data_IF_219703549963
#
_entry.id   IF_219703549963
#
_cell.length_a   1.000
_cell.length_b   1.000
_cell.length_c   1.000
_cell.angle_alpha   90.00
_cell.angle_beta   90.00
_cell.angle_gamma   90.00
#
_symmetry.space_group_name_H-M   'P 1'
#
loop_
_entity.id
_entity.type
_entity.pdbx_description
1 polymer ?
#
# COMPACT_ATOMS: atom_id res chain seq x y z
N UNK A 1 43.15 -4.90 56.01
CA UNK A 1 42.44 -4.14 54.80
C UNK A 1 42.84 -4.53 53.22
N UNK A 2 44.18 -5.04 53.03
CA UNK A 2 44.56 -4.57 51.65
C UNK A 2 43.96 -6.06 50.65
N UNK A 3 43.98 -6.77 51.19
CA UNK A 3 43.21 -8.01 50.70
C UNK A 3 41.46 -8.60 49.95
N UNK A 4 41.22 -7.54 50.72
CA UNK A 4 39.86 -7.31 50.39
C UNK A 4 39.70 -6.34 48.87
N UNK A 5 40.40 -5.45 48.67
CA UNK A 5 40.31 -4.92 48.08
C UNK A 5 40.58 -5.64 46.22
N UNK A 6 41.35 -6.30 46.23
CA UNK A 6 42.27 -7.68 45.38
C UNK A 6 41.35 -8.09 45.00
N UNK A 7 40.18 -9.22 45.73
CA UNK A 7 39.19 -9.86 45.78
C UNK A 7 37.93 -9.06 45.22
N UNK A 8 37.58 -7.87 45.50
CA UNK A 8 36.56 -7.08 44.76
C UNK A 8 36.93 -6.81 43.21
N UNK A 9 38.43 -6.43 42.70
CA UNK A 9 38.87 -6.18 41.92
C UNK A 9 38.67 -7.32 40.95
N UNK A 10 39.11 -8.55 41.05
CA UNK A 10 38.70 -9.72 40.77
C UNK A 10 37.20 -10.30 40.40
N UNK A 11 36.42 -9.83 41.40
CA UNK A 11 34.91 -10.20 40.89
C UNK A 11 34.26 -9.47 39.91
N UNK A 12 34.61 -8.02 40.60
CA UNK A 12 34.44 -7.00 39.20
C UNK A 12 34.59 -7.76 37.93
N UNK A 13 35.85 -8.23 37.55
CA UNK A 13 36.33 -8.27 36.36
C UNK A 13 35.50 -9.92 35.51
N UNK A 14 35.18 -10.44 36.79
CA UNK A 14 34.37 -11.82 36.32
C UNK A 14 33.01 -11.58 36.47
N UNK A 15 32.30 -10.60 36.58
CA UNK A 15 31.23 -9.72 36.39
C UNK A 15 30.75 -8.98 35.25
N UNK A 16 31.91 -8.59 34.70
CA UNK A 16 31.85 -7.23 33.13
C UNK A 16 32.22 -8.91 32.41
N UNK A 17 33.33 -9.83 32.37
CA UNK A 17 33.49 -10.85 31.31
C UNK A 17 32.14 -11.36 31.43
N UNK A 18 31.77 -12.17 32.55
CA UNK A 18 30.11 -12.47 31.93
C UNK A 18 29.23 -11.87 31.50
N UNK A 19 29.33 -10.70 31.66
CA UNK A 19 28.34 -9.36 30.67
C UNK A 19 28.19 -9.60 29.22
N UNK A 20 29.63 -9.82 28.90
CA UNK A 20 30.34 -9.63 27.63
C UNK A 20 30.01 -10.71 27.03
N UNK A 21 29.99 -12.10 27.90
CA UNK A 21 29.75 -13.23 27.11
C UNK A 21 27.97 -13.14 26.79
N UNK A 22 27.53 -12.71 27.87
CA UNK A 22 25.81 -12.95 27.75
C UNK A 22 25.76 -12.18 26.44
N UNK A 23 25.64 -10.83 26.55
CA UNK A 23 25.93 -9.90 24.95
C UNK A 23 25.91 -10.45 23.89
N UNK A 24 27.13 -10.83 23.84
CA UNK A 24 27.57 -11.64 22.79
C UNK A 24 26.42 -12.86 22.43
N UNK A 25 25.89 -13.51 23.36
CA UNK A 25 25.21 -14.85 22.92
C UNK A 25 24.01 -13.91 21.99
N UNK A 26 23.44 -13.20 23.15
CA UNK A 26 21.91 -12.48 22.45
C UNK A 26 22.37 -12.28 21.51
N UNK A 27 23.42 -11.31 21.32
CA UNK A 27 23.53 -10.72 19.63
C UNK A 27 23.39 -11.66 18.77
N UNK A 28 24.56 -12.97 18.67
CA UNK A 28 24.33 -13.54 18.06
C UNK A 28 22.98 -14.50 18.00
N UNK A 29 22.23 -14.86 18.88
CA UNK A 29 20.77 -15.70 18.87
C UNK A 29 19.73 -14.96 17.76
N UNK A 30 20.08 -13.31 17.83
CA UNK A 30 19.50 -12.25 17.45
C UNK A 30 19.74 -12.45 15.79
N UNK A 31 20.94 -12.03 16.06
CA UNK A 31 21.33 -12.49 14.23
C UNK A 31 20.80 -13.71 13.64
N UNK A 32 20.96 -14.95 14.21
CA UNK A 32 20.64 -16.21 14.02
C UNK A 32 19.14 -15.97 13.36
N UNK A 33 18.07 -15.63 14.18
CA UNK A 33 17.01 -15.83 14.12
C UNK A 33 16.46 -14.86 13.06
N UNK A 34 17.21 -13.29 12.61
CA UNK A 34 17.19 -12.41 11.32
C UNK A 34 17.71 -13.03 10.24
N UNK A 35 18.94 -13.79 10.01
CA UNK A 35 18.98 -14.58 8.83
C UNK A 35 18.64 -15.52 8.46
N UNK A 36 18.26 -16.32 9.26
CA UNK A 36 16.75 -17.09 9.09
C UNK A 36 15.39 -17.19 8.21
N UNK A 37 15.31 -16.01 8.41
CA UNK A 37 14.08 -15.25 7.63
C UNK A 37 14.40 -14.54 6.43
N UNK A 38 15.89 -14.24 6.48
CA UNK A 38 16.20 -13.50 4.89
C UNK A 38 16.56 -14.67 4.17
N UNK A 39 16.88 -15.80 4.61
CA UNK A 39 17.45 -16.89 3.69
C UNK A 39 15.55 -17.70 3.40
N UNK A 40 14.83 -18.10 4.06
CA UNK A 40 13.57 -18.30 3.98
C UNK A 40 13.06 -17.45 2.63
N UNK A 41 12.67 -16.21 2.83
CA UNK A 41 12.54 -15.29 1.59
C UNK A 41 13.18 -15.54 0.37
N UNK A 42 14.43 -15.76 0.37
CA UNK A 42 15.42 -15.41 -0.77
C UNK A 42 15.46 -17.16 -1.35
N UNK A 43 14.60 -18.06 -1.00
CA UNK A 43 14.15 -19.69 -1.22
C UNK A 43 13.17 -19.54 -2.05
N UNK A 44 12.15 -18.73 -1.02
CA UNK A 44 10.59 -18.76 -1.43
C UNK A 44 11.26 -18.23 -2.75
N UNK A 45 11.40 -17.10 -3.47
CA UNK A 45 11.70 -16.24 -4.24
C UNK A 45 12.52 -16.94 -5.81
N UNK A 46 13.75 -17.55 -5.33
CA UNK A 46 14.78 -18.48 -5.97
C UNK A 46 13.43 -19.81 -6.69
N UNK A 47 12.87 -20.30 -5.97
CA UNK A 47 11.77 -21.40 -6.03
C UNK A 47 10.92 -21.10 -7.48
N UNK A 48 9.85 -19.70 -6.85
CA UNK A 48 8.68 -19.10 -7.93
C UNK A 48 9.79 -18.73 -9.57
N UNK A 49 11.20 -18.08 -9.09
CA UNK A 49 11.81 -17.64 -10.80
C UNK A 49 12.25 -19.36 -11.25
N UNK A 50 12.64 -20.34 -10.86
CA UNK A 50 12.75 -21.45 -11.24
C UNK A 50 11.47 -22.38 -11.90
N UNK A 51 10.48 -21.91 -10.70
CA UNK A 51 9.20 -22.76 -11.39
C UNK A 51 8.68 -21.85 -13.13
N UNK A 52 9.05 -20.57 -13.68
CA UNK A 52 8.70 -19.87 -14.20
C UNK A 52 9.98 -20.40 -15.40
N UNK A 53 10.96 -20.11 -15.16
CA UNK A 53 12.07 -20.96 -16.28
C UNK A 53 11.42 -22.24 -16.66
N UNK A 54 11.17 -23.50 -15.25
CA UNK A 54 10.63 -24.86 -16.04
C UNK A 54 9.91 -25.10 -16.98
N UNK A 55 8.95 -23.84 -17.03
CA UNK A 55 7.56 -23.84 -17.57
C UNK A 55 8.06 -23.64 -18.80
N UNK A 56 9.38 -22.75 -19.61
CA UNK A 56 9.78 -22.37 -21.02
C UNK A 56 9.91 -24.16 -21.56
N UNK A 57 9.00 -24.83 -22.00
CA UNK A 57 8.95 -25.88 -22.93
C UNK A 57 10.27 -25.78 -24.32
N UNK A 58 11.31 -26.57 -24.11
CA UNK A 58 12.43 -26.12 -25.65
C UNK A 58 11.64 -26.61 -26.56
N UNK A 59 11.27 -25.68 -27.53
CA UNK A 59 10.76 -25.71 -29.03
C UNK A 59 12.03 -26.61 -29.90
N UNK A 60 11.90 -27.96 -29.61
CA UNK A 60 13.06 -28.40 -30.42
C UNK A 60 12.64 -27.90 -32.14
N UNK A 61 14.15 -27.68 -32.80
CA UNK A 61 13.72 -27.31 -34.25
C UNK A 61 13.65 -28.29 -34.62
N UNK A 62 12.37 -28.28 -35.70
CA UNK A 62 11.77 -29.54 -36.85
C UNK A 62 12.89 -29.35 -37.75
N UNK A 63 13.88 -29.88 -37.69
CA UNK A 63 15.21 -30.09 -38.73
C UNK A 63 14.66 -30.76 -40.41
N UNK A 64 13.33 -31.47 -40.32
CA UNK A 64 12.70 -31.95 -41.04
C UNK A 64 11.71 -31.22 -41.62
N UNK A 65 11.24 -30.23 -41.41
CA UNK A 65 10.20 -29.25 -41.76
C UNK A 65 10.63 -28.74 -43.29
N UNK A 66 9.75 -28.16 -44.08
CA UNK A 66 9.82 -27.30 -45.62
C UNK A 66 10.75 -26.53 -45.12
N UNK A 67 11.43 -26.13 -45.93
CA UNK A 67 12.01 -24.87 -46.20
C UNK A 67 11.44 -23.55 -46.12
N UNK A 68 10.11 -23.43 -46.59
CA UNK A 68 9.42 -22.40 -45.96
C UNK A 68 8.88 -22.38 -44.64
N UNK A 69 8.69 -23.44 -43.96
CA UNK A 69 8.25 -23.47 -42.63
C UNK A 69 9.21 -23.29 -41.72
N UNK A 70 10.92 -23.56 -42.34
CA UNK A 70 11.74 -23.48 -41.27
C UNK A 70 12.40 -21.10 -41.81
N UNK A 71 11.78 -21.03 -43.22
CA UNK A 71 11.78 -19.66 -43.09
C UNK A 71 10.64 -18.56 -41.97
N UNK A 72 9.95 -19.00 -41.47
CA UNK A 72 8.80 -19.12 -40.84
C UNK A 72 8.90 -19.21 -39.44
N UNK A 73 9.64 -20.23 -39.30
CA UNK A 73 10.22 -20.55 -37.87
C UNK A 73 11.29 -19.43 -37.56
N UNK A 74 12.03 -18.60 -38.16
CA UNK A 74 12.99 -17.79 -37.83
C UNK A 74 12.37 -17.01 -37.49
N UNK A 75 11.79 -15.89 -38.56
CA UNK A 75 10.93 -15.04 -38.42
C UNK A 75 10.17 -14.77 -37.25
N UNK A 76 9.18 -16.46 -36.67
CA UNK A 76 8.72 -16.44 -35.15
C UNK A 76 9.69 -16.06 -34.55
N UNK A 77 10.97 -16.98 -34.18
CA UNK A 77 12.02 -16.44 -33.42
C UNK A 77 12.33 -15.04 -33.18
N UNK A 78 12.67 -14.69 -34.47
CA UNK A 78 13.10 -13.06 -34.17
C UNK A 78 11.95 -12.18 -33.53
N UNK A 79 11.13 -12.47 -33.96
CA UNK A 79 8.97 -11.82 -33.54
C UNK A 79 9.58 -11.94 -31.94
N UNK A 80 9.53 -13.50 -31.38
CA UNK A 80 9.50 -13.61 -30.02
C UNK A 80 10.40 -12.91 -29.28
N UNK A 81 11.82 -12.70 -29.69
CA UNK A 81 12.72 -12.05 -29.26
C UNK A 81 12.56 -10.55 -29.06
N UNK A 82 12.06 -9.84 -30.15
CA UNK A 82 11.75 -8.70 -30.30
C UNK A 82 10.99 -8.26 -29.07
N UNK A 83 9.47 -8.86 -29.31
CA UNK A 83 8.60 -9.00 -28.45
C UNK A 83 8.77 -8.75 -27.00
N UNK A 84 9.69 -9.97 -26.91
CA UNK A 84 10.34 -10.18 -25.56
C UNK A 84 11.11 -8.79 -24.90
N UNK A 85 12.17 -8.31 -25.30
CA UNK A 85 12.79 -7.49 -25.66
C UNK A 85 12.21 -5.82 -25.12
N UNK A 86 11.02 -5.69 -26.07
CA UNK A 86 9.86 -5.03 -25.47
C UNK A 86 8.92 -4.74 -24.40
N UNK A 87 8.61 -6.62 -23.94
CA UNK A 87 7.97 -6.32 -23.13
C UNK A 87 8.84 -6.15 -21.45
N UNK A 88 10.21 -6.83 -21.51
CA UNK A 88 10.88 -6.51 -20.67
C UNK A 88 11.48 -4.90 -20.29
N UNK A 89 11.49 -3.91 -21.72
CA UNK A 89 11.71 -2.49 -21.38
C UNK A 89 11.15 -2.37 -21.18
N UNK A 90 9.38 -2.56 -21.57
CA UNK A 90 7.97 -1.47 -20.53
C UNK A 90 7.67 -2.41 -18.98
N UNK A 91 8.16 -3.37 -18.59
CA UNK A 91 8.20 -3.88 -17.61
C UNK A 91 9.10 -3.07 -16.48
N UNK A 92 10.57 -2.41 -16.98
CA UNK A 92 11.41 -2.11 -16.60
C UNK A 92 10.95 -0.44 -16.32
N UNK A 93 10.26 0.12 -17.21
CA UNK A 93 9.57 1.41 -16.92
C UNK A 93 8.54 1.62 -16.26
N UNK A 94 7.41 0.45 -15.95
CA UNK A 94 6.70 0.45 -15.08
C UNK A 94 6.92 0.16 -13.50
N UNK A 95 8.11 -0.67 -13.31
CA UNK A 95 8.85 -0.36 -12.17
C UNK A 95 9.47 0.33 -11.45
N UNK A 96 10.05 1.04 -12.46
CA UNK A 96 10.94 2.31 -11.82
C UNK A 96 9.46 3.22 -11.77
N UNK A 97 8.26 3.23 -12.52
CA UNK A 97 7.35 4.46 -12.11
C UNK A 97 6.98 3.92 -10.62
N UNK A 98 6.26 2.90 -10.61
CA UNK A 98 5.73 2.29 -9.67
C UNK A 98 6.65 2.80 -8.00
N UNK A 99 8.13 2.62 -8.45
CA UNK A 99 8.94 2.79 -7.27
C UNK A 99 9.19 4.28 -7.06
N UNK A 100 8.76 5.16 -8.42
CA UNK A 100 8.81 7.07 -7.59
C UNK A 100 7.27 7.30 -7.14
N UNK A 101 6.50 6.53 -7.45
CA UNK A 101 5.05 6.73 -6.84
C UNK A 101 5.19 6.15 -5.33
N UNK A 102 6.24 5.27 -4.99
CA UNK A 102 6.12 4.60 -3.49
C UNK A 102 6.87 5.71 -2.70
N UNK A 103 8.10 6.23 -3.39
CA UNK A 103 8.55 7.20 -2.83
C UNK A 103 8.32 9.01 -2.73
N UNK A 104 7.36 9.28 -3.92
CA UNK A 104 6.52 10.05 -3.30
C UNK A 104 5.00 9.96 -2.84
N UNK A 105 4.58 8.97 -2.55
CA UNK A 105 3.98 8.47 -1.15
C UNK A 105 4.79 8.69 0.21
N UNK A 106 5.87 7.98 0.77
CA UNK A 106 6.68 8.44 1.47
C UNK A 106 6.96 9.52 1.83
N UNK A 107 7.26 10.41 0.79
CA UNK A 107 7.37 11.63 0.93
C UNK A 107 6.21 12.96 1.72
N UNK A 108 5.07 12.04 0.92
CA UNK A 108 3.80 13.21 1.26
C UNK A 108 3.15 12.85 2.81
N UNK A 109 3.78 11.49 3.29
CA UNK A 109 3.41 10.85 4.62
C UNK A 109 4.32 11.24 5.58
N UNK A 110 5.58 11.65 5.34
CA UNK A 110 6.85 12.32 5.97
C UNK A 110 6.52 13.50 6.05
N UNK A 111 5.49 14.56 5.40
CA UNK A 111 5.28 15.84 5.52
C UNK A 111 4.54 15.80 6.80
N UNK A 112 4.74 16.24 7.60
CA UNK A 112 3.66 17.23 8.44
C UNK A 112 2.51 17.67 8.40
N UNK A 113 1.27 17.53 8.57
CA UNK A 113 0.66 18.78 8.38
C UNK A 113 0.21 20.12 8.41
N UNK A 114 0.62 20.60 6.99
CA UNK A 114 0.88 22.33 7.26
C UNK A 114 0.02 22.74 8.14
N UNK A 115 0.15 24.54 8.36
CA UNK A 115 -1.27 24.92 8.74
C UNK A 115 -2.42 24.93 8.59
N UNK A 116 -2.30 24.44 7.40
CA UNK A 116 -3.97 24.73 6.61
C UNK A 116 -4.64 23.36 6.25
N UNK A 117 -3.56 22.11 7.32
CA UNK A 117 -4.52 20.74 7.23
C UNK A 117 -5.19 20.62 8.82
N UNK A 118 -5.33 21.51 9.24
CA UNK A 118 -6.42 21.73 10.52
C UNK A 118 -7.90 22.21 10.49
N UNK A 119 -7.60 22.82 9.05
CA UNK A 119 -9.15 23.00 8.18
C UNK A 119 -9.59 22.37 7.49
N UNK A 120 -9.18 20.97 6.94
CA UNK A 120 -9.79 20.19 6.01
C UNK A 120 -9.54 19.17 6.37
N UNK A 121 -9.17 18.71 7.80
CA UNK A 121 -9.53 17.02 8.73
C UNK A 121 -10.83 17.04 8.35
N UNK A 122 -11.60 16.78 7.70
CA UNK A 122 -12.74 16.37 7.59
C UNK A 122 -12.68 14.93 8.34
N UNK A 123 -13.37 14.95 9.68
CA UNK A 123 -13.51 14.45 10.25
C UNK A 123 -14.68 13.55 10.56
N UNK A 124 -14.54 12.13 9.81
CA UNK A 124 -15.50 11.45 8.99
C UNK A 124 -16.18 11.19 10.13
N UNK A 125 -16.56 11.67 11.61
CA UNK A 125 -17.48 11.14 12.08
C UNK A 125 -18.05 12.73 12.42
N UNK A 126 -18.06 13.90 11.95
CA UNK A 126 -18.77 14.88 11.65
C UNK A 126 -19.07 14.81 9.95
N UNK A 127 -18.75 14.08 9.09
CA UNK A 127 -19.30 13.61 7.79
C UNK A 127 -20.61 12.81 7.87
N UNK A 128 -20.87 12.11 9.03
CA UNK A 128 -21.64 10.96 9.48
C UNK A 128 -22.60 11.46 9.92
N UNK A 129 -22.49 12.27 11.00
CA UNK A 129 -23.53 13.33 11.87
C UNK A 129 -24.33 14.48 10.93
N UNK A 130 -23.43 14.71 10.35
CA UNK A 130 -23.99 15.97 8.99
C UNK A 130 -24.69 14.77 8.19
N UNK A 131 -24.60 14.10 7.54
CA UNK A 131 -25.19 13.01 6.51
C UNK A 131 -26.78 12.49 7.14
N UNK A 132 -25.99 12.46 8.56
CA UNK A 132 -27.81 11.96 9.24
C UNK A 132 -28.55 12.94 9.25
N UNK A 133 -28.23 14.44 10.04
CA UNK A 133 -29.03 15.77 10.15
C UNK A 133 -29.68 16.10 8.95
N UNK A 134 -29.22 16.01 7.71
CA UNK A 134 -28.92 16.41 6.40
C UNK A 134 -30.18 15.04 6.20
N UNK A 135 -30.09 13.88 5.90
CA UNK A 135 -31.75 12.99 5.29
C UNK A 135 -32.37 13.13 6.30
N UNK A 136 -32.81 13.47 7.96
CA UNK A 136 -33.96 14.06 8.23
C UNK A 136 -34.28 15.16 8.07
N UNK A 137 -33.65 16.18 7.59
CA UNK A 137 -34.53 17.35 7.38
C UNK A 137 -34.83 17.16 5.73
N UNK A 138 -34.19 16.24 4.82
CA UNK A 138 -34.70 16.05 3.45
C UNK A 138 -36.08 15.23 3.49
N UNK A 139 -36.39 13.99 4.42
CA UNK A 139 -37.42 13.76 4.80
C UNK A 139 -38.70 14.63 5.58
N UNK A 140 -38.17 15.44 6.30
CA UNK A 140 -39.14 16.37 6.85
C UNK A 140 -39.35 17.64 5.77
N UNK A 141 -38.78 17.78 4.96
CA UNK A 141 -39.39 19.22 3.93
C UNK A 141 -39.98 18.17 2.87
N UNK A 142 -39.46 16.63 2.46
CA UNK A 142 -40.59 16.23 1.84
C UNK A 142 -41.60 16.01 2.12
N UNK A 143 -41.90 15.62 3.13
CA UNK A 143 -43.18 15.35 4.44
C UNK A 143 -44.32 16.56 4.36
N UNK A 144 -43.44 17.72 4.73
CA UNK A 144 -44.62 19.04 4.36
C UNK A 144 -44.74 19.36 2.86
N UNK A 145 -43.68 19.39 2.03
CA UNK A 145 -43.72 19.12 0.41
C UNK A 145 -44.75 18.65 0.65
N UNK A 146 -45.18 17.44 0.85
CA UNK A 146 -46.68 16.41 0.28
C UNK A 146 -47.78 16.30 1.04
N UNK A 147 -48.07 17.44 1.99
CA UNK A 147 -49.07 18.11 3.14
C UNK A 147 -49.41 19.61 2.01
N UNK A 148 -48.63 19.84 0.69
CA UNK A 148 -49.42 20.40 0.13
C UNK A 148 -48.83 22.09 0.60
N UNK A 149 -47.89 22.33 1.28
CA UNK A 149 -47.27 23.68 2.01
C UNK A 149 -46.07 24.07 0.98
N UNK A 150 -46.52 25.22 0.83
CA UNK A 150 -45.36 25.84 -0.59
C UNK A 150 -43.98 26.18 0.09
N UNK A 151 -42.55 26.04 -0.65
CA UNK A 151 -41.59 26.02 -0.46
C UNK A 151 -41.04 27.30 0.57
N UNK A 152 -42.25 28.53 0.42
CA UNK A 152 -41.82 29.82 1.42
C UNK A 152 -42.26 29.91 2.58
N UNK A 153 -43.54 28.19 2.45
CA UNK A 153 -43.88 28.78 4.13
C UNK A 153 -43.20 27.67 4.61
N UNK A 154 -42.79 26.26 3.88
CA UNK A 154 -41.53 25.37 4.46
C UNK A 154 -39.99 26.19 5.27
N UNK A 155 -39.76 27.20 4.27
CA UNK A 155 -38.92 28.04 4.97
C UNK A 155 -38.92 28.89 5.92
N UNK A 156 -40.08 29.36 5.80
CA UNK A 156 -40.08 30.25 7.57
C UNK A 156 -40.52 29.45 8.89
N UNK A 157 -41.46 27.98 8.20
CA UNK A 157 -41.67 27.10 9.04
C UNK A 157 -40.31 26.62 10.09
N UNK A 158 -39.21 25.50 8.70
CA UNK A 158 -38.26 25.62 9.19
C UNK A 158 -36.62 26.23 9.53
N UNK A 159 -36.86 27.94 9.47
CA UNK A 159 -35.85 29.00 9.77
C UNK A 159 -35.11 28.70 8.75
N UNK A 160 -35.29 28.09 7.79
CA UNK A 160 -34.11 27.34 6.63
C UNK A 160 -33.78 28.52 5.38
N UNK A 161 -33.28 28.52 4.81
CA UNK A 161 -33.13 29.92 3.39
C UNK A 161 -33.82 29.10 2.54
N UNK A 162 -35.10 30.02 1.51
CA UNK A 162 -35.22 29.11 0.74
C UNK A 162 -34.62 28.21 -0.40
N UNK A 163 -33.17 28.76 -0.96
CA UNK A 163 -32.90 28.29 -1.51
C UNK A 163 -32.20 26.92 -1.24
N UNK A 164 -32.09 26.42 0.19
CA UNK A 164 -31.95 25.35 0.98
C UNK A 164 -33.23 24.06 0.47
N UNK A 165 -34.03 24.78 0.76
CA UNK A 165 -35.37 23.66 0.59
C UNK A 165 -35.53 23.35 -0.65
N UNK A 166 -35.92 24.57 -1.70
CA UNK A 166 -35.71 24.41 -3.16
C UNK A 166 -34.67 23.03 -3.69
N UNK A 167 -33.00 23.31 -3.20
CA UNK A 167 -32.58 22.40 -3.44
C UNK A 167 -32.74 20.97 -3.33
N UNK A 168 -32.85 20.69 -1.95
CA UNK A 168 -33.37 19.87 -1.37
C UNK A 168 -34.74 19.22 -2.00
N UNK A 169 -35.13 19.95 -2.10
CA UNK A 169 -36.87 19.26 -3.49
C UNK A 169 -36.22 19.11 -4.50
N UNK A 170 -35.57 19.79 -4.95
CA UNK A 170 -34.85 19.46 -6.49
C UNK A 170 -33.99 18.28 -6.93
N UNK A 171 -33.27 17.89 -5.70
CA UNK A 171 -32.61 16.58 -5.59
C UNK A 171 -33.86 15.27 -5.25
N UNK A 172 -34.24 15.65 -4.74
CA UNK A 172 -35.52 14.84 -4.34
C UNK A 172 -36.14 13.70 -5.07
N UNK A 173 -36.49 15.23 -6.30
CA UNK A 173 -37.28 14.74 -7.07
C UNK A 173 -37.07 13.73 -8.58
N UNK A 174 -35.85 13.57 -8.95
CA UNK A 174 -34.60 13.39 -9.56
C UNK A 174 -34.57 11.77 -8.81
#
# INVERSE_FOLDING_TARGET
MQTTILAQMQQAQLLMLAGFVMLGWVLARRQIALRKRVNQDSRATHRELKAIQQRKDPVAPLSDAPAETQRWQVAMFDLQRELTAELDTRIAVVQTLMRQLDERIDTLATLPPGPAADANQVDLRQVKNASQTRSVLELRIAALHHSGLTSEEISQQLELPLSDVELILGSSTA
#
